data_IF_187316891632
#
_entry.id   IF_187316891632
#
_cell.length_a   1.000
_cell.length_b   1.000
_cell.length_c   1.000
_cell.angle_alpha   90.00
_cell.angle_beta   90.00
_cell.angle_gamma   90.00
#
_symmetry.space_group_name_H-M   'P 1'
#
loop_
_entity.id
_entity.type
_entity.pdbx_description
1 polymer ?
#
# COMPACT_ATOMS: atom_id res chain seq x y z
N UNK A 1 7.53 8.20 10.54
CA UNK A 1 6.31 9.44 9.96
C UNK A 1 6.94 10.28 9.29
N UNK A 2 6.65 11.37 10.61
CA UNK A 2 7.75 13.12 10.17
C UNK A 2 8.14 12.98 9.32
N UNK A 3 9.25 12.39 9.24
CA UNK A 3 10.58 12.74 8.37
C UNK A 3 10.81 11.64 7.64
N UNK A 4 9.53 11.06 6.57
CA UNK A 4 9.49 10.33 5.36
C UNK A 4 9.90 11.29 4.54
N UNK A 5 10.03 10.65 3.36
CA UNK A 5 10.04 11.66 1.92
C UNK A 5 8.63 11.20 1.00
N UNK A 6 8.24 10.30 1.73
CA UNK A 6 6.63 10.17 1.32
C UNK A 6 6.23 8.61 2.46
N UNK A 7 4.36 9.04 2.21
CA UNK A 7 3.96 7.94 3.45
C UNK A 7 3.60 7.23 2.40
N UNK A 8 3.27 5.58 2.61
CA UNK A 8 2.17 4.72 2.24
C UNK A 8 1.44 4.17 3.15
N UNK A 9 0.33 4.91 3.20
CA UNK A 9 -1.38 4.54 3.90
C UNK A 9 -1.87 3.37 3.75
N UNK A 10 -1.33 1.86 4.61
CA UNK A 10 -2.29 0.95 4.38
C UNK A 10 -3.38 0.16 5.34
N UNK A 11 -4.08 -0.30 5.07
CA UNK A 11 -5.61 -0.95 5.49
C UNK A 11 -4.88 -1.27 6.67
N UNK A 12 -4.25 -2.11 7.10
CA UNK A 12 -3.83 -3.04 8.63
C UNK A 12 -2.37 -3.56 8.30
N UNK A 13 -1.82 -4.11 9.59
CA UNK A 13 -1.09 -4.71 10.36
C UNK A 13 -0.17 -5.83 9.16
N UNK A 14 -1.32 -6.44 8.44
CA UNK A 14 -0.65 -7.30 7.40
C UNK A 14 0.16 -6.57 6.24
N UNK A 15 -0.41 -5.52 5.80
CA UNK A 15 0.23 -4.86 4.59
C UNK A 15 1.49 -4.66 5.24
N UNK A 16 1.63 -3.74 6.42
CA UNK A 16 2.77 -2.67 7.06
C UNK A 16 3.87 -3.81 7.07
N UNK A 17 3.86 -5.38 7.94
CA UNK A 17 4.77 -5.92 8.50
C UNK A 17 5.15 -6.90 7.37
N UNK A 18 4.86 -7.10 6.62
CA UNK A 18 5.19 -7.54 5.58
C UNK A 18 6.29 -7.14 4.87
N UNK A 19 5.31 -5.89 4.43
CA UNK A 19 6.26 -4.91 3.27
C UNK A 19 7.59 -4.13 3.94
N UNK A 20 7.21 -4.24 5.34
CA UNK A 20 8.34 -3.21 6.08
C UNK A 20 9.72 -4.74 6.40
N UNK A 21 9.11 -5.90 5.93
CA UNK A 21 10.27 -7.00 5.70
C UNK A 21 10.92 -7.40 4.96
N UNK A 22 9.90 -7.18 3.59
CA UNK A 22 10.70 -7.04 2.02
C UNK A 22 11.72 -6.04 1.86
N UNK A 23 11.38 -4.82 2.54
CA UNK A 23 12.06 -3.69 2.98
C UNK A 23 13.21 -3.91 2.76
N UNK A 24 13.38 -4.36 4.45
CA UNK A 24 14.62 -4.74 5.20
C UNK A 24 15.73 -5.67 4.52
N UNK A 25 14.84 -6.74 3.49
CA UNK A 25 15.57 -7.80 3.76
C UNK A 25 15.92 -7.95 2.16
N UNK A 26 14.75 -7.66 0.74
CA UNK A 26 14.51 -7.93 -0.03
C UNK A 26 15.14 -6.67 -0.79
N UNK A 27 14.39 -5.26 -1.04
CA UNK A 27 14.38 -4.41 -1.21
C UNK A 27 14.44 -3.34 -0.91
N UNK A 28 15.99 -3.25 -0.63
CA UNK A 28 16.82 -2.20 -0.24
C UNK A 28 16.78 -0.91 -0.71
N UNK A 29 16.70 -0.99 -2.24
CA UNK A 29 16.69 -0.25 -3.40
C UNK A 29 15.40 0.66 -3.03
N UNK A 30 14.48 0.58 -2.34
CA UNK A 30 12.85 0.75 -2.14
C UNK A 30 13.59 1.33 -0.73
N UNK A 31 13.77 1.32 0.46
CA UNK A 31 14.48 1.47 1.37
C UNK A 31 14.96 2.81 1.15
N UNK A 32 15.96 3.23 0.40
CA UNK A 32 16.61 4.20 0.68
C UNK A 32 16.16 5.31 -0.20
N UNK A 33 14.80 5.08 -0.71
CA UNK A 33 13.70 6.39 -1.08
C UNK A 33 13.24 7.18 0.46
N UNK A 34 13.48 6.59 1.39
CA UNK A 34 12.52 6.66 2.84
C UNK A 34 10.89 7.50 3.03
N UNK A 35 10.79 6.02 2.66
CA UNK A 35 9.28 6.12 2.93
C UNK A 35 9.13 5.50 4.14
N UNK A 36 7.82 5.36 4.31
CA UNK A 36 7.40 4.86 6.05
C UNK A 36 5.87 4.29 5.81
N UNK A 37 5.82 3.03 5.89
CA UNK A 37 4.04 2.03 5.72
C UNK A 37 3.89 2.49 7.17
N UNK A 38 2.26 3.23 7.08
CA UNK A 38 1.48 3.66 7.91
C UNK A 38 0.48 2.96 8.20
N UNK A 39 0.12 1.64 9.25
CA UNK A 39 -1.19 1.24 9.35
C UNK A 39 -2.21 2.21 10.30
N UNK A 40 -3.52 2.03 9.06
CA UNK A 40 -4.51 3.14 9.54
C UNK A 40 -5.11 2.23 11.04
N UNK A 41 -5.05 1.00 11.11
CA UNK A 41 -5.80 0.55 11.79
C UNK A 41 -6.96 0.38 11.50
N UNK A 42 -7.54 0.08 10.31
CA UNK A 42 -8.88 -0.64 9.32
C UNK A 42 -8.92 0.62 8.54
N UNK A 43 -10.14 0.35 7.10
CA UNK A 43 -10.42 1.16 6.28
C UNK A 43 -10.60 2.63 6.41
N UNK A 44 -11.56 2.45 7.29
CA UNK A 44 -12.73 3.67 8.01
C UNK A 44 -12.01 4.65 8.61
N UNK A 45 -10.28 4.06 8.90
CA UNK A 45 -9.60 5.14 9.14
C UNK A 45 -8.58 6.46 8.36
N UNK A 46 -8.32 5.67 6.64
CA UNK A 46 -7.48 5.68 5.91
C UNK A 46 -7.72 7.31 5.92
N UNK A 47 -9.31 8.20 5.51
CA UNK A 47 -9.32 9.57 5.59
C UNK A 47 -8.99 9.93 5.98
N UNK A 48 -8.75 10.04 7.56
CA UNK A 48 -8.29 10.93 8.86
C UNK A 48 -6.70 11.08 8.79
N UNK A 49 -6.00 10.11 7.79
CA UNK A 49 -4.48 10.34 7.95
C UNK A 49 -4.44 10.90 6.68
N UNK A 50 -5.21 10.68 5.34
CA UNK A 50 -5.10 11.78 4.53
C UNK A 50 -5.25 13.21 4.55
N UNK A 51 -6.35 13.37 5.77
CA UNK A 51 -6.82 14.48 5.71
C UNK A 51 -5.43 15.61 6.45
N UNK A 52 -5.42 14.49 7.60
CA UNK A 52 -4.05 15.06 8.55
C UNK A 52 -2.60 15.12 7.67
N UNK A 53 -2.46 14.36 6.98
CA UNK A 53 -1.28 14.95 5.72
C UNK A 53 -1.52 15.68 5.19
N UNK A 54 -2.69 16.13 4.58
CA UNK A 54 -3.19 17.18 3.59
C UNK A 54 -2.96 18.54 4.15
N UNK A 55 -3.08 18.73 5.40
CA UNK A 55 -3.14 19.87 6.12
C UNK A 55 -1.46 19.83 6.91
N UNK A 56 -0.50 18.97 7.04
CA UNK A 56 0.57 18.80 7.16
C UNK A 56 1.32 19.34 6.26
N UNK A 57 0.82 19.58 4.84
CA UNK A 57 1.95 19.43 3.80
C UNK A 57 2.34 17.71 3.14
N UNK A 58 2.30 16.20 3.82
CA UNK A 58 2.90 15.69 3.70
C UNK A 58 2.70 14.81 2.81
N UNK A 59 3.21 14.02 1.69
CA UNK A 59 2.96 13.84 0.50
C UNK A 59 2.37 11.59 1.36
N UNK A 60 1.36 11.93 0.13
CA UNK A 60 1.06 9.73 0.60
C UNK A 60 0.59 9.22 -0.24
N UNK A 61 0.49 8.13 -0.31
CA UNK A 61 -0.44 7.29 -0.88
C UNK A 61 -0.91 6.36 -0.28
N UNK A 62 -2.04 5.75 -0.98
CA UNK A 62 -2.48 4.91 -0.65
C UNK A 62 -2.82 3.16 -0.76
N UNK A 63 -2.67 2.43 0.14
CA UNK A 63 -2.87 1.00 -0.45
C UNK A 63 -3.83 0.29 0.50
N UNK A 64 -5.34 -0.60 -0.49
CA UNK A 64 -6.03 -0.50 0.68
C UNK A 64 -7.02 -2.08 -0.33
N UNK A 65 -7.88 -2.66 0.76
CA UNK A 65 -8.10 -4.05 0.17
C UNK A 65 -9.42 -3.35 -0.44
N UNK A 66 -10.16 -3.45 -1.79
CA UNK A 66 -11.13 -3.20 -2.00
C UNK A 66 -12.50 -3.62 -1.95
N UNK A 67 -12.08 -5.05 -1.31
CA UNK A 67 -13.46 -6.13 -1.27
C UNK A 67 -14.02 -6.33 -2.34
N UNK A 68 -13.81 -6.19 -3.55
CA UNK A 68 -15.04 -6.27 -4.50
C UNK A 68 -15.86 -5.47 -4.34
N UNK A 69 -15.58 -3.79 -3.91
CA UNK A 69 -16.73 -2.70 -4.16
C UNK A 69 -18.20 -3.40 -3.08
N UNK A 70 -18.15 -4.33 -2.28
CA UNK A 70 -19.44 -5.01 -1.66
C UNK A 70 -20.00 -4.60 -0.91
N UNK A 71 -21.36 -4.02 -1.20
CA UNK A 71 -21.87 -3.39 0.25
C UNK A 71 -21.44 -1.89 0.89
N UNK A 72 -20.80 -2.06 1.64
CA UNK A 72 -20.55 -0.61 2.44
C UNK A 72 -19.35 -0.68 2.06
N UNK A 73 -18.51 -1.38 1.33
CA UNK A 73 -17.18 -1.05 0.69
C UNK A 73 -17.13 0.13 -0.27
N UNK A 74 -18.24 -0.49 -1.22
CA UNK A 74 -17.90 0.48 -2.47
C UNK A 74 -18.28 2.27 -2.14
N UNK A 75 -19.03 2.31 -0.71
CA UNK A 75 -19.48 3.69 -0.41
C UNK A 75 -17.79 4.13 0.81
N UNK A 76 -17.12 3.35 0.96
CA UNK A 76 -15.72 3.68 2.15
C UNK A 76 -14.64 3.78 1.04
N UNK A 77 -14.61 2.87 -0.24
CA UNK A 77 -13.41 3.19 -1.79
C UNK A 77 -14.07 4.54 -1.73
N UNK A 78 -14.91 4.69 -2.22
CA UNK A 78 -15.71 6.51 -2.98
C UNK A 78 -15.60 7.31 -2.16
N UNK A 79 -15.67 6.99 -0.70
CA UNK A 79 -15.47 8.23 0.19
C UNK A 79 -14.04 8.97 -0.13
N UNK A 80 -12.83 7.82 0.26
CA UNK A 80 -11.40 7.13 0.02
C UNK A 80 -11.33 7.77 -1.09
N UNK A 81 -11.62 7.90 -1.99
CA UNK A 81 -11.16 8.83 -3.71
C UNK A 81 -11.86 10.20 -3.85
N UNK A 82 -12.74 10.31 -2.93
CA UNK A 82 -13.38 11.79 -2.88
C UNK A 82 -12.13 12.36 -2.04
N UNK A 83 -11.91 11.67 -1.12
CA UNK A 83 -11.12 12.37 0.40
C UNK A 83 -9.29 12.53 -0.32
N UNK A 84 -9.67 12.76 -1.73
CA UNK A 84 -8.37 12.95 -2.21
C UNK A 84 -7.77 14.15 -2.39
N UNK A 85 -6.36 14.79 -2.03
CA UNK A 85 -5.66 16.37 -1.76
C UNK A 85 -4.58 16.48 -2.39
N UNK A 86 -4.18 17.22 -2.06
CA UNK A 86 -2.95 17.78 -3.36
C UNK A 86 -1.82 16.87 -3.08
N UNK A 87 -1.55 16.39 -2.12
CA UNK A 87 -0.76 15.68 -1.61
C UNK A 87 -0.66 14.41 -2.03
N UNK A 88 -1.80 13.45 -1.75
CA UNK A 88 -2.15 12.41 -2.34
C UNK A 88 -1.72 12.00 -3.37
N UNK A 89 -0.39 11.30 -3.45
CA UNK A 89 -0.21 10.69 -4.99
C UNK A 89 -0.90 9.60 -5.64
N UNK A 90 -1.22 8.57 -5.22
CA UNK A 90 -1.56 7.76 -5.86
C UNK A 90 -2.38 6.47 -4.52
N UNK A 91 -3.31 6.19 -5.05
CA UNK A 91 -4.63 5.38 -4.54
C UNK A 91 -4.43 3.86 -5.71
N UNK A 92 -3.67 2.67 -4.78
CA UNK A 92 -4.00 1.01 -5.44
C UNK A 92 -5.11 0.42 -4.26
N UNK A 93 -5.41 -0.65 -4.88
CA UNK A 93 -6.39 -1.80 -4.38
C UNK A 93 -5.95 -2.96 -4.52
N UNK A 94 -6.28 -4.14 -3.50
CA UNK A 94 -6.07 -5.21 -4.07
C UNK A 94 -7.73 -5.28 -4.29
N UNK A 95 -8.00 -6.38 -5.55
CA UNK A 95 -9.37 -6.66 -5.72
C UNK A 95 -10.02 -7.39 -4.29
N UNK A 96 -9.65 -8.39 -3.69
CA UNK A 96 -9.91 -8.75 -2.79
C UNK A 96 -9.26 -8.27 -1.27
N UNK A 97 -8.25 -8.41 -1.25
CA UNK A 97 -7.36 -8.25 0.28
C UNK A 97 -6.08 -9.06 -0.53
N UNK A 98 -4.64 -8.81 0.36
CA UNK A 98 -3.50 -8.99 0.04
C UNK A 98 -3.17 -10.79 0.33
N UNK A 99 -4.06 -11.52 1.20
CA UNK A 99 -3.84 -13.19 0.99
C UNK A 99 -4.42 -13.62 -0.25
N UNK A 100 -5.20 -12.88 -1.14
CA UNK A 100 -5.86 -13.32 -2.18
C UNK A 100 -4.96 -13.02 -3.38
N UNK A 101 -4.30 -11.91 -3.57
CA UNK A 101 -3.40 -11.27 -4.23
C UNK A 101 -1.92 -12.29 -4.28
N UNK A 102 -1.53 -12.41 -2.72
CA UNK A 102 -0.27 -13.63 -2.95
C UNK A 102 -0.55 -14.93 -2.60
N UNK A 103 -2.16 -15.24 -3.42
CA UNK A 103 -2.49 -16.57 -3.40
C UNK A 103 -2.48 -17.55 -2.44
N UNK A 104 -2.28 -17.29 -1.32
CA UNK A 104 -2.18 -17.96 -0.14
C UNK A 104 -3.62 -18.09 0.89
N UNK A 105 -4.01 -18.87 1.79
CA UNK A 105 -4.78 -19.63 2.10
C UNK A 105 -5.05 -18.45 4.01
N UNK A 106 -6.47 -17.80 3.56
CA UNK A 106 -6.57 -17.10 5.06
C UNK A 106 -6.31 -18.20 6.76
N UNK A 107 -5.77 -17.66 7.73
CA UNK A 107 -5.92 -18.11 8.74
C UNK A 107 -7.86 -17.79 9.39
N UNK A 108 -8.52 -18.68 10.14
CA UNK A 108 -9.54 -18.60 10.73
C UNK A 108 -9.76 -17.45 11.40
N UNK A 109 -8.74 -17.15 12.28
CA UNK A 109 -8.72 -15.68 12.86
C UNK A 109 -7.97 -14.65 12.07
N UNK A 110 -8.83 -12.88 12.38
CA UNK A 110 -8.04 -12.63 11.71
C UNK A 110 -6.58 -11.63 12.22
N UNK A 111 -6.70 -11.54 13.51
CA UNK A 111 -5.43 -11.45 14.06
C UNK A 111 -4.38 -11.81 14.02
N UNK A 112 -4.28 -13.53 12.73
CA UNK A 112 -3.37 -13.95 12.68
C UNK A 112 -3.07 -13.44 11.74
N UNK A 113 -3.14 -13.12 10.45
CA UNK A 113 -3.06 -13.15 9.24
C UNK A 113 -1.92 -12.54 9.16
N UNK A 114 -1.44 -10.80 9.74
CA UNK A 114 0.33 -10.91 9.69
C UNK A 114 0.87 -11.91 9.86
N UNK A 115 0.82 -12.56 10.53
CA UNK A 115 1.47 -14.20 11.40
C UNK A 115 1.73 -15.08 10.23
N UNK A 116 0.32 -15.23 9.56
CA UNK A 116 0.39 -16.24 8.40
C UNK A 116 0.83 -15.92 7.45
N UNK A 117 0.76 -14.62 7.01
CA UNK A 117 2.02 -14.13 5.28
C UNK A 117 3.31 -14.22 5.94
N UNK A 118 3.82 -14.09 7.10
CA UNK A 118 5.23 -14.07 7.52
C UNK A 118 5.37 -15.70 7.06
N UNK A 119 4.92 -16.19 7.51
CA UNK A 119 5.21 -18.00 7.64
C UNK A 119 5.06 -18.54 6.19
N UNK A 120 4.28 -18.29 5.88
CA UNK A 120 3.64 -18.48 4.21
C UNK A 120 4.91 -18.26 3.38
N UNK A 121 5.53 -16.77 3.27
CA UNK A 121 6.66 -16.19 2.90
C UNK A 121 7.75 -17.34 3.20
N UNK A 122 8.03 -17.46 4.63
CA UNK A 122 9.26 -17.90 4.87
C UNK A 122 9.45 -19.73 4.20
N UNK A 123 8.19 -20.68 4.13
CA UNK A 123 7.82 -21.32 3.67
C UNK A 123 7.96 -22.26 2.50
N UNK A 124 7.95 -20.27 1.43
CA UNK A 124 8.50 -20.17 0.31
C UNK A 124 7.15 -20.77 -0.82
N UNK A 125 6.00 -20.45 0.21
CA UNK A 125 4.37 -20.53 -0.67
C UNK A 125 4.19 -19.31 -1.32
N UNK A 126 4.73 -18.23 -1.46
CA UNK A 126 4.17 -17.07 -2.31
C UNK A 126 5.43 -16.92 -3.18
N UNK A 127 4.99 -16.83 -4.44
CA UNK A 127 5.72 -17.19 -5.63
C UNK A 127 6.88 -15.47 -5.66
N UNK A 128 8.06 -15.80 -6.30
CA UNK A 128 8.55 -14.77 -6.81
C UNK A 128 7.70 -14.02 -7.41
N UNK A 129 7.44 -14.22 -8.68
CA UNK A 129 6.61 -13.27 -9.39
C UNK A 129 5.36 -12.63 -8.37
N UNK A 130 4.91 -13.16 -7.51
CA UNK A 130 3.77 -12.09 -6.75
C UNK A 130 4.39 -11.24 -5.57
N UNK A 131 5.72 -11.58 -5.27
CA UNK A 131 6.38 -10.44 -4.37
C UNK A 131 7.23 -9.47 -5.67
N UNK A 132 7.46 -9.79 -6.97
CA UNK A 132 7.71 -8.45 -7.97
C UNK A 132 6.48 -7.57 -8.43
N UNK A 133 5.39 -8.26 -8.48
CA UNK A 133 4.08 -7.85 -8.40
C UNK A 133 3.82 -7.18 -7.50
N UNK A 134 4.52 -7.21 -5.92
CA UNK A 134 4.19 -6.56 -4.80
C UNK A 134 5.28 -4.96 -4.84
N UNK A 135 5.94 -5.92 -5.30
CA UNK A 135 7.44 -4.24 -5.37
C UNK A 135 7.03 -3.45 -6.17
N UNK A 136 6.55 -3.70 -7.52
CA UNK A 136 5.82 -3.11 -8.40
C UNK A 136 4.90 -1.79 -8.06
N UNK A 137 4.40 -2.30 -6.95
CA UNK A 137 2.67 -1.75 -6.77
C UNK A 137 3.20 -0.42 -5.81
N UNK A 138 4.38 -0.98 -4.77
CA UNK A 138 5.25 0.09 -3.74
C UNK A 138 6.05 0.77 -5.07
N UNK A 139 6.84 0.64 -5.32
CA UNK A 139 7.31 1.22 -6.50
C UNK A 139 6.61 2.46 -7.28
N UNK A 140 5.25 1.95 -7.67
CA UNK A 140 4.33 3.04 -8.53
C UNK A 140 3.69 4.15 -7.24
N UNK A 141 3.47 3.27 -6.04
CA UNK A 141 2.59 4.20 -4.91
C UNK A 141 3.68 4.96 -4.63
N UNK A 142 4.90 5.29 -4.74
CA UNK A 142 6.01 6.12 -4.17
C UNK A 142 6.66 7.25 -5.21
N UNK A 143 6.28 6.63 -6.36
CA UNK A 143 6.22 7.89 -7.97
C UNK A 143 5.29 9.37 -7.52
N UNK A 144 6.57 10.19 -7.57
CA UNK A 144 6.08 11.47 -7.71
C UNK A 144 4.85 11.68 -8.90
N UNK A 145 3.59 12.27 -8.80
CA UNK A 145 2.86 12.34 -10.37
C UNK A 145 3.58 13.33 -11.10
N UNK A 146 4.44 14.35 -10.68
CA UNK A 146 5.40 15.30 -11.40
C UNK A 146 6.39 14.67 -12.45
N UNK A 147 6.85 13.45 -11.98
CA UNK A 147 8.30 12.44 -12.51
C UNK A 147 7.29 12.20 -13.56
N UNK A 148 6.27 11.33 -13.46
CA UNK A 148 5.94 10.57 -14.61
C UNK A 148 5.54 11.73 -15.76
N UNK A 149 5.05 12.33 -15.31
CA UNK A 149 4.57 13.26 -16.17
C UNK A 149 5.44 13.34 -17.88
N UNK A 150 7.10 13.70 -16.85
CA UNK A 150 8.40 14.22 -17.58
C UNK A 150 8.60 13.21 -18.00
N UNK A 151 8.44 11.75 -17.75
CA UNK A 151 9.00 10.54 -18.20
C UNK A 151 8.20 10.18 -19.46
N UNK A 152 6.78 10.53 -19.36
CA UNK A 152 6.16 10.07 -20.78
C UNK A 152 6.35 11.08 -21.96
N UNK A 153 6.59 12.14 -21.52
CA UNK A 153 7.00 13.24 -22.89
C UNK A 153 7.64 12.99 -23.30
N UNK A 154 8.99 12.60 -22.86
CA UNK A 154 10.19 12.02 -23.68
C UNK A 154 9.95 11.02 -24.31
N UNK A 155 9.16 9.82 -23.69
CA UNK A 155 8.71 8.90 -24.54
C UNK A 155 8.24 8.76 -26.50
N UNK A 156 7.29 10.29 -25.46
CA UNK A 156 6.42 10.52 -27.40
C UNK A 156 7.44 11.36 -27.71
N UNK A 157 8.76 12.10 -27.98
CA UNK A 157 9.56 12.75 -28.72
C UNK A 157 10.11 11.61 -29.48
#
# INVERSE_FOLDING_TARGET
MFFAKHIIICEGASEKIFIDYLLDTQWQDLKEKHIYLLDAMGKFSIHRFMNLFGKLGITHSILMDSDNDKDVHQYINKFIEDNKNEFTWHISSFDRDLEAFLEIDKPDRADLKPLNIMMKHKQGNITVAKIAELKEIINQLMTSPEIERVVVVKEVV
#
